data_IF_989004570954
#
_entry.id   IF_989004570954
#
_cell.length_a   1.000
_cell.length_b   1.000
_cell.length_c   1.000
_cell.angle_alpha   90.00
_cell.angle_beta   90.00
_cell.angle_gamma   90.00
#
_symmetry.space_group_name_H-M   'P 1'
#
loop_
_entity.id
_entity.type
_entity.pdbx_description
1 polymer ?
#
# COMPACT_ATOMS: atom_id res chain seq x y z
N UNK A 1 -12.93 19.65 -13.85
CA UNK A 1 -12.49 20.94 -13.46
C UNK A 1 -10.94 20.14 -13.05
N UNK A 2 -9.79 20.52 -13.09
CA UNK A 2 -8.33 20.22 -13.62
C UNK A 2 -7.85 20.56 -11.79
N UNK A 3 -8.02 21.61 -11.41
CA UNK A 3 -8.05 22.12 -10.32
C UNK A 3 -8.09 21.41 -9.01
N UNK A 4 -9.78 20.58 -8.87
CA UNK A 4 -10.29 20.36 -7.73
C UNK A 4 -10.10 19.10 -7.61
N UNK A 5 -9.84 17.91 -8.87
CA UNK A 5 -9.45 17.23 -8.74
C UNK A 5 -7.63 16.58 -8.05
N UNK A 6 -6.90 17.48 -9.07
CA UNK A 6 -5.87 17.58 -8.08
C UNK A 6 -5.34 17.96 -6.30
N UNK A 7 -6.77 18.71 -6.06
CA UNK A 7 -6.55 19.42 -4.24
C UNK A 7 -7.42 17.81 -3.67
N UNK A 8 -8.05 17.11 -4.62
CA UNK A 8 -8.82 15.73 -3.56
C UNK A 8 -7.66 14.85 -3.53
N UNK A 9 -6.72 14.67 -4.63
CA UNK A 9 -6.15 13.19 -4.56
C UNK A 9 -4.99 13.73 -4.10
N UNK A 10 -4.46 14.46 -3.78
CA UNK A 10 -3.50 15.19 -2.41
C UNK A 10 -4.13 15.68 -1.01
N UNK A 11 -5.33 15.09 -0.93
CA UNK A 11 -5.81 15.36 0.70
C UNK A 11 -6.18 13.28 0.79
N UNK A 12 -6.35 12.89 -0.62
CA UNK A 12 -6.25 11.85 -0.12
C UNK A 12 -5.24 10.81 0.29
N UNK A 13 -4.00 11.11 -0.70
CA UNK A 13 -2.48 10.58 -0.28
C UNK A 13 -1.93 10.97 0.79
N UNK A 14 -2.59 12.07 1.68
CA UNK A 14 -1.83 12.37 2.57
C UNK A 14 -2.97 11.67 3.86
N UNK A 15 -3.76 11.42 3.76
CA UNK A 15 -4.66 10.69 4.39
C UNK A 15 -3.92 9.41 4.57
N UNK A 16 -3.76 8.56 3.46
CA UNK A 16 -3.16 7.36 3.72
C UNK A 16 -2.05 6.96 4.18
N UNK A 17 -1.03 8.47 3.93
CA UNK A 17 -0.21 8.48 4.52
C UNK A 17 0.43 8.74 6.06
N UNK A 18 -1.17 9.50 6.73
CA UNK A 18 -1.47 9.58 7.65
C UNK A 18 -1.50 8.21 8.20
N UNK A 19 -2.27 7.10 7.77
CA UNK A 19 -2.65 6.07 8.24
C UNK A 19 -1.58 5.22 8.42
N UNK A 20 -0.50 5.15 7.29
CA UNK A 20 0.49 4.31 7.59
C UNK A 20 1.28 4.73 8.38
N UNK A 21 1.77 5.87 8.95
CA UNK A 21 2.13 6.54 10.38
C UNK A 21 1.85 5.87 11.44
N UNK A 22 0.67 5.88 11.69
CA UNK A 22 -0.22 5.00 13.38
C UNK A 22 -0.10 3.46 13.05
N UNK A 23 0.71 2.96 11.78
CA UNK A 23 0.66 1.50 12.09
C UNK A 23 1.72 1.06 12.95
N UNK A 24 2.26 -0.05 13.60
CA UNK A 24 3.58 -0.31 13.85
C UNK A 24 4.56 -0.34 13.04
N UNK A 25 5.80 0.05 13.99
CA UNK A 25 6.93 0.48 13.14
C UNK A 25 7.64 -0.15 12.15
N UNK A 26 7.49 -1.64 11.98
CA UNK A 26 7.94 -2.69 11.22
C UNK A 26 6.89 -2.71 10.06
N UNK A 27 5.53 -2.38 10.63
CA UNK A 27 4.43 -2.30 8.98
C UNK A 27 4.91 -1.05 7.94
N UNK A 28 5.12 0.05 9.02
CA UNK A 28 5.52 1.45 8.25
C UNK A 28 6.62 1.01 7.80
N UNK A 29 7.69 0.74 7.68
CA UNK A 29 8.67 0.16 7.09
C UNK A 29 8.90 -0.46 5.79
N UNK A 30 7.78 -1.39 6.25
CA UNK A 30 7.87 -2.45 4.73
C UNK A 30 7.07 -1.53 4.10
N UNK A 31 5.89 -1.13 4.21
CA UNK A 31 5.22 -0.27 3.20
C UNK A 31 5.65 0.45 2.93
N UNK A 32 6.86 1.50 3.13
CA UNK A 32 7.71 2.33 2.64
C UNK A 32 8.35 1.96 1.64
N UNK A 33 9.08 0.39 1.79
CA UNK A 33 10.17 -0.20 0.87
C UNK A 33 9.14 -0.45 -0.22
N UNK A 34 8.07 -1.31 0.24
CA UNK A 34 6.76 -1.47 -1.26
C UNK A 34 6.38 -0.51 -2.17
N UNK A 35 6.21 0.55 -1.31
CA UNK A 35 5.84 1.91 -2.01
C UNK A 35 7.26 2.41 -3.16
N UNK A 36 8.20 2.14 -2.35
CA UNK A 36 9.71 2.66 -3.38
C UNK A 36 9.89 2.20 -4.58
N UNK A 37 9.40 0.50 -4.39
CA UNK A 37 9.71 -0.75 -5.33
C UNK A 37 8.05 -0.40 -6.83
N UNK A 38 7.28 0.13 -5.85
CA UNK A 38 6.19 0.45 -6.63
C UNK A 38 6.44 1.42 -7.84
N UNK A 39 7.14 2.64 -6.99
CA UNK A 39 7.59 3.84 -7.55
C UNK A 39 8.32 3.59 -8.55
N UNK A 40 9.47 2.64 -8.66
CA UNK A 40 10.57 2.54 -9.62
C UNK A 40 10.22 1.74 -10.72
N UNK A 41 8.67 1.32 -10.56
CA UNK A 41 8.74 -0.12 -11.54
C UNK A 41 6.90 1.24 -12.16
N UNK A 42 6.95 2.31 -11.64
CA UNK A 42 5.95 3.24 -12.44
C UNK A 42 4.70 3.05 -12.34
N UNK A 43 4.31 2.57 -11.18
CA UNK A 43 3.12 1.95 -10.40
C UNK A 43 2.81 2.68 -9.31
N UNK A 44 1.89 3.96 -9.61
CA UNK A 44 1.37 5.38 -8.86
C UNK A 44 -0.32 5.35 -8.55
N UNK A 45 -0.85 4.25 -8.76
CA UNK A 45 -2.42 4.14 -8.55
C UNK A 45 -2.50 4.04 -7.24
N UNK A 46 -3.43 4.69 -6.48
CA UNK A 46 -3.82 5.20 -5.38
C UNK A 46 -4.38 3.98 -4.50
N UNK A 47 -5.26 3.44 -5.42
CA UNK A 47 -6.33 1.88 -5.19
C UNK A 47 -5.19 0.90 -4.43
N UNK A 48 -3.93 0.51 -4.99
CA UNK A 48 -3.41 -0.57 -4.91
C UNK A 48 -2.75 0.26 -3.45
N UNK A 49 -2.19 1.40 -3.01
CA UNK A 49 -1.35 1.22 -1.81
C UNK A 49 -2.73 1.54 -0.79
N UNK A 50 -3.89 1.83 -1.04
CA UNK A 50 -4.97 1.92 -0.03
C UNK A 50 -5.42 0.03 0.38
N UNK A 51 -5.11 -0.55 -0.61
CA UNK A 51 -5.15 -1.94 -0.40
C UNK A 51 -4.03 -2.85 0.48
N UNK A 52 -3.08 -2.83 -0.08
CA UNK A 52 -2.10 -2.29 1.03
C UNK A 52 -2.13 -1.99 2.40
N UNK A 53 -2.96 -1.21 2.34
CA UNK A 53 -2.96 -0.31 3.87
C UNK A 53 -3.67 -1.40 4.50
N UNK A 54 -4.48 -2.05 3.64
CA UNK A 54 -6.31 -2.26 4.47
C UNK A 54 -5.38 -4.06 4.64
N UNK A 55 -4.57 -4.52 3.80
CA UNK A 55 -4.24 -6.18 3.99
C UNK A 55 -3.14 -5.64 5.90
N UNK A 56 -2.33 -4.71 5.65
CA UNK A 56 -1.41 -4.72 6.86
C UNK A 56 -2.57 -3.72 8.39
N UNK A 57 -3.53 -3.27 7.98
CA UNK A 57 -4.12 -3.52 8.98
C UNK A 57 -4.85 -4.50 9.46
N UNK A 58 -5.45 -5.13 8.94
CA UNK A 58 -5.47 -6.59 9.12
C UNK A 58 -5.20 -7.44 9.74
N UNK A 59 -3.75 -7.40 9.50
CA UNK A 59 -2.29 -8.17 9.95
C UNK A 59 -2.21 -7.38 11.51
N UNK A 60 -2.17 -6.22 11.49
CA UNK A 60 -2.34 -5.56 12.98
C UNK A 60 -2.98 -5.66 13.96
N UNK A 61 -4.56 -6.22 13.20
CA UNK A 61 -5.49 -6.55 13.84
C UNK A 61 -5.59 -7.98 14.73
N UNK A 62 -5.37 -9.08 13.71
CA UNK A 62 -4.30 -10.27 13.95
C UNK A 62 -3.06 -10.12 14.75
N UNK A 63 -2.80 -9.36 15.07
CA UNK A 63 -1.03 -9.44 15.92
C UNK A 63 -0.33 -9.95 15.28
N UNK A 64 -0.33 -9.86 14.15
CA UNK A 64 0.57 -10.76 12.82
C UNK A 64 1.99 -9.90 12.80
N UNK A 65 3.22 -10.56 12.44
CA UNK A 65 4.64 -10.26 11.96
C UNK A 65 4.17 -9.47 10.88
N UNK A 66 4.53 -8.62 10.72
CA UNK A 66 4.91 -8.26 9.27
C UNK A 66 4.86 -8.53 8.34
N UNK A 67 6.15 -9.99 8.02
CA UNK A 67 6.38 -10.79 7.36
C UNK A 67 5.61 -12.35 7.42
N UNK A 68 4.96 -12.01 8.18
CA UNK A 68 4.20 -13.55 8.42
C UNK A 68 2.68 -12.94 7.41
N UNK A 69 2.45 -11.75 7.03
CA UNK A 69 2.01 -11.16 6.09
C UNK A 69 2.39 -11.30 4.60
N UNK A 70 3.18 -10.16 4.45
CA UNK A 70 3.46 -10.41 3.38
C UNK A 70 4.87 -11.62 2.45
N UNK A 71 5.02 -12.29 3.65
CA UNK A 71 6.17 -13.37 3.14
C UNK A 71 7.53 -12.99 3.74
N UNK A 72 8.89 -13.77 3.50
CA UNK A 72 9.72 -13.31 3.22
C UNK A 72 10.54 -12.74 2.43
N UNK A 73 9.99 -13.03 1.19
CA UNK A 73 10.15 -12.34 -0.54
C UNK A 73 8.60 -11.59 -0.55
N UNK A 74 9.67 -10.29 0.03
CA UNK A 74 8.15 -8.80 0.05
C UNK A 74 8.48 -8.58 -1.78
N UNK A 75 9.08 -8.85 -2.40
CA UNK A 75 9.06 -8.34 -3.93
C UNK A 75 7.83 -9.53 -4.79
N UNK A 76 7.81 -10.89 -4.05
CA UNK A 76 7.25 -11.81 -4.96
C UNK A 76 5.72 -11.46 -4.16
N UNK A 77 5.72 -11.08 -2.83
CA UNK A 77 4.14 -10.26 -2.46
C UNK A 77 3.59 -9.31 -3.24
N UNK A 78 4.88 -8.67 -3.11
CA UNK A 78 4.05 -7.20 -3.97
C UNK A 78 4.01 -7.26 -5.64
N UNK A 79 4.63 -8.11 -6.49
CA UNK A 79 4.07 -8.34 -8.12
C UNK A 79 2.76 -9.41 -7.83
N UNK A 80 2.23 -9.44 -6.33
CA UNK A 80 1.14 -10.39 -6.32
C UNK A 80 -0.02 -9.98 -6.39
N UNK A 81 0.28 -8.59 -5.48
CA UNK A 81 -0.73 -7.65 -5.37
C UNK A 81 -1.03 -6.38 -6.41
N UNK A 82 -0.31 -6.47 -7.55
CA UNK A 82 -0.38 -6.11 -8.51
C UNK A 82 -1.47 -6.93 -9.95
N UNK A 83 -0.96 -8.25 -10.12
CA UNK A 83 -1.37 -9.48 -10.82
C UNK A 83 -3.18 -9.44 -10.18
N UNK A 84 -3.13 -8.99 -8.37
CA UNK A 84 -4.72 -9.32 -8.15
C UNK A 84 -5.65 -7.82 -8.54
N UNK A 85 -4.93 -6.62 -8.91
CA UNK A 85 -5.35 -5.24 -9.31
C UNK A 85 -5.96 -5.53 -10.63
N UNK A 86 -5.26 -5.98 -11.41
CA UNK A 86 -5.23 -5.97 -13.20
C UNK A 86 -6.53 -6.93 -13.36
N UNK A 87 -6.50 -8.20 -12.53
CA UNK A 87 -7.97 -9.17 -12.60
C UNK A 87 -8.79 -8.28 -12.04
N UNK A 88 -9.06 -7.56 -11.61
CA UNK A 88 -10.72 -6.79 -10.63
C UNK A 88 -11.39 -5.92 -11.92
N UNK A 89 -10.56 -5.82 -13.21
CA UNK A 89 -10.99 -5.11 -14.58
C UNK A 89 -11.53 -5.59 -15.50
N UNK A 90 -11.71 -7.60 -15.38
CA UNK A 90 -11.96 -8.09 -16.59
C UNK A 90 -13.44 -8.30 -16.20
#
# INVERSE_FOLDING_TARGET
MKLKEIIEGKKEWYTLQNAVKKLPKDYSIVYKEIQRYYFKIGVSDLQVFEELLTIFEDGVKRNQVVLDVTGKDVAAFSDSLLDQEENFDK
#
